data_IF_885600853979
#
_entry.id   IF_885600853979
#
_cell.length_a   1.000
_cell.length_b   1.000
_cell.length_c   1.000
_cell.angle_alpha   90.00
_cell.angle_beta   90.00
_cell.angle_gamma   90.00
#
_symmetry.space_group_name_H-M   'P 1'
#
loop_
_entity.id
_entity.type
_entity.pdbx_description
1 polymer ?
#
# COMPACT_ATOMS: atom_id res chain seq x y z
N UNK A 1 -14.23 17.23 27.72
CA UNK A 1 -13.05 17.28 27.03
C UNK A 1 -13.02 18.19 25.65
N UNK A 2 -12.47 19.13 25.39
CA UNK A 2 -12.03 19.13 24.20
C UNK A 2 -11.23 18.89 23.54
N UNK A 3 -11.50 18.28 21.97
CA UNK A 3 -9.99 17.32 21.00
C UNK A 3 -10.40 18.74 20.07
N UNK A 4 -8.74 18.73 20.46
CA UNK A 4 -7.89 19.68 18.85
C UNK A 4 -6.96 18.74 17.65
N UNK A 5 -7.86 18.82 16.35
CA UNK A 5 -7.01 17.65 15.56
C UNK A 5 -5.60 18.04 15.31
N UNK A 6 -4.57 17.55 15.12
CA UNK A 6 -3.08 17.96 14.63
C UNK A 6 -2.71 16.99 13.39
N UNK A 7 -1.95 17.42 12.62
CA UNK A 7 -1.34 16.80 11.45
C UNK A 7 -0.91 15.13 11.37
N UNK A 8 -0.29 15.18 12.55
CA UNK A 8 0.02 13.66 13.02
C UNK A 8 0.12 13.63 15.12
N UNK A 9 0.49 12.38 14.99
CA UNK A 9 0.76 12.06 16.65
C UNK A 9 1.59 13.00 17.17
N UNK A 10 3.09 12.80 16.68
CA UNK A 10 3.88 13.07 17.15
C UNK A 10 4.14 15.04 16.99
N UNK A 11 3.43 15.68 16.15
CA UNK A 11 3.05 17.24 16.29
C UNK A 11 2.60 17.42 17.57
N UNK A 12 1.03 16.61 17.71
CA UNK A 12 -0.01 16.26 18.97
C UNK A 12 1.02 16.77 20.01
N UNK A 13 1.77 15.69 20.26
CA UNK A 13 3.27 15.44 21.51
C UNK A 13 3.77 16.32 21.51
N UNK A 14 4.59 17.35 20.71
CA UNK A 14 5.29 18.16 20.70
C UNK A 14 4.74 19.53 21.12
N UNK A 15 3.37 19.59 20.44
CA UNK A 15 2.45 20.71 21.25
C UNK A 15 2.39 20.83 22.83
N UNK A 16 1.92 19.52 23.04
CA UNK A 16 1.35 19.52 24.30
C UNK A 16 2.99 19.28 25.34
N UNK A 17 4.05 19.07 24.76
CA UNK A 17 5.15 19.60 25.84
C UNK A 17 5.76 21.31 25.73
N UNK A 18 5.21 21.63 24.58
CA UNK A 18 5.79 22.98 24.50
C UNK A 18 4.85 24.15 25.06
N UNK A 19 3.60 23.54 25.29
CA UNK A 19 2.38 24.10 26.23
C UNK A 19 2.56 24.54 27.37
N UNK A 20 3.47 23.66 28.35
CA UNK A 20 3.70 23.27 29.55
C UNK A 20 2.53 23.38 30.57
N UNK A 21 1.23 22.75 29.63
CA UNK A 21 0.08 22.93 30.47
C UNK A 21 -0.18 21.20 30.94
N UNK A 22 -0.79 21.36 31.97
CA UNK A 22 -0.85 19.99 33.15
C UNK A 22 -2.29 19.54 32.80
N UNK A 23 -3.27 20.23 32.14
CA UNK A 23 -4.54 19.68 31.81
C UNK A 23 -4.99 19.38 30.18
N UNK A 24 -3.77 19.07 29.55
CA UNK A 24 -3.50 18.47 28.01
C UNK A 24 -2.77 17.37 27.89
N UNK A 25 -3.19 16.73 27.13
CA UNK A 25 -3.06 14.94 26.72
C UNK A 25 -2.88 14.86 25.05
N UNK A 26 -2.08 13.94 24.67
CA UNK A 26 -1.91 13.46 23.08
C UNK A 26 -1.94 12.68 23.17
N UNK A 27 -2.48 12.01 22.03
CA UNK A 27 -2.63 10.35 21.50
C UNK A 27 -1.00 10.21 20.68
N UNK A 28 -0.21 9.31 20.95
CA UNK A 28 0.75 9.54 20.13
C UNK A 28 2.11 8.27 20.49
N UNK A 29 2.96 7.70 20.47
CA UNK A 29 3.45 6.18 20.32
C UNK A 29 4.12 6.55 21.49
N UNK A 30 4.27 5.86 22.57
CA UNK A 30 5.29 6.07 23.73
C UNK A 30 6.84 6.39 23.41
N UNK A 31 7.09 6.14 21.97
CA UNK A 31 8.51 6.94 21.68
C UNK A 31 8.34 8.67 21.57
N UNK A 32 7.14 9.43 21.67
CA UNK A 32 7.11 10.51 21.71
C UNK A 32 6.80 11.04 22.88
N UNK A 33 6.90 10.10 23.86
CA UNK A 33 6.54 10.45 25.20
C UNK A 33 8.60 10.77 25.87
N UNK A 34 9.50 9.76 25.30
CA UNK A 34 10.37 9.53 25.72
C UNK A 34 11.38 10.63 25.24
N UNK A 35 10.88 11.33 23.69
CA UNK A 35 11.44 12.36 22.97
C UNK A 35 11.31 13.40 23.59
N UNK A 36 10.38 13.99 24.14
CA UNK A 36 9.59 15.15 24.17
C UNK A 36 9.47 15.49 26.01
N UNK A 37 10.05 14.65 26.83
CA UNK A 37 10.01 14.86 28.10
C UNK A 37 8.12 14.90 28.42
N UNK A 38 7.59 13.89 27.99
CA UNK A 38 6.08 13.86 28.81
C UNK A 38 6.19 12.14 29.32
N UNK A 39 5.23 11.98 30.14
CA UNK A 39 4.82 11.27 30.94
C UNK A 39 3.35 10.04 30.74
N UNK A 40 3.77 9.10 29.99
CA UNK A 40 2.64 7.92 29.36
C UNK A 40 1.26 8.16 30.23
N UNK A 41 0.12 8.80 30.59
CA UNK A 41 -0.56 8.65 31.58
C UNK A 41 -1.38 7.37 31.51
N UNK A 42 -1.66 6.97 30.13
CA UNK A 42 -1.89 5.58 29.43
C UNK A 42 -1.97 5.08 28.32
N UNK A 43 -1.58 3.69 28.69
CA UNK A 43 -1.23 2.90 27.48
C UNK A 43 -2.22 1.62 26.75
N UNK A 44 -1.98 1.66 25.11
CA UNK A 44 -2.97 0.55 24.61
C UNK A 44 -4.36 1.15 24.28
N UNK A 45 -4.66 2.87 24.08
CA UNK A 45 -5.84 3.16 24.11
C UNK A 45 -6.00 3.33 22.78
N UNK A 46 -5.34 1.99 21.86
CA UNK A 46 -6.32 1.98 20.22
C UNK A 46 -7.21 1.17 20.12
N UNK A 47 -8.13 1.80 19.56
CA UNK A 47 -9.62 0.97 19.76
C UNK A 47 -9.55 -0.75 19.14
N UNK A 48 -8.64 -1.06 18.31
CA UNK A 48 -8.41 -2.36 17.84
C UNK A 48 -6.62 -2.54 17.79
N UNK A 49 -6.35 -3.72 17.83
CA UNK A 49 -4.94 -4.29 18.00
C UNK A 49 -4.58 -4.23 16.69
N UNK A 50 -5.21 -4.38 15.50
CA UNK A 50 -4.62 -4.40 14.04
C UNK A 50 -4.72 -4.02 13.34
N UNK A 51 -4.36 -2.19 13.73
CA UNK A 51 -3.61 -1.18 13.08
C UNK A 51 -2.81 -1.24 12.23
N UNK A 52 -2.66 -2.07 11.28
CA UNK A 52 -1.28 -1.86 10.66
C UNK A 52 -0.56 -0.85 9.53
N UNK A 53 0.41 -0.44 9.56
CA UNK A 53 0.65 0.61 8.48
C UNK A 53 1.68 -0.05 7.33
N UNK A 54 1.37 -0.48 6.17
CA UNK A 54 1.92 -0.58 4.99
C UNK A 54 2.96 -0.03 4.77
N UNK A 55 4.71 0.17 4.72
CA UNK A 55 5.27 0.62 4.09
C UNK A 55 5.85 -0.16 3.05
N UNK A 56 6.30 0.78 1.63
CA UNK A 56 6.94 0.25 0.90
C UNK A 56 8.14 0.80 0.69
N UNK A 57 9.39 -0.09 -0.10
CA UNK A 57 10.72 0.47 0.20
C UNK A 57 10.57 0.95 -1.75
N UNK A 58 11.38 1.89 -2.40
CA UNK A 58 11.25 2.15 -3.61
C UNK A 58 13.06 2.21 -3.98
N UNK A 59 13.22 1.58 -4.95
CA UNK A 59 14.66 1.94 -5.46
C UNK A 59 14.36 2.21 -6.84
N UNK A 60 15.41 3.39 -7.37
CA UNK A 60 15.33 3.75 -8.75
C UNK A 60 15.99 2.88 -9.87
N UNK A 61 16.59 1.94 -9.46
CA UNK A 61 16.75 0.68 -10.09
C UNK A 61 15.90 -0.57 -9.84
N UNK A 62 15.24 -1.19 -10.76
CA UNK A 62 14.77 -2.68 -10.45
C UNK A 62 15.79 -4.06 -9.91
N UNK A 63 15.44 -3.83 -8.69
CA UNK A 63 16.15 -5.25 -7.40
C UNK A 63 15.44 -6.09 -7.08
N UNK A 64 15.54 -7.40 -7.06
CA UNK A 64 15.06 -8.44 -7.37
C UNK A 64 15.88 -9.00 -5.71
N UNK A 65 15.58 -9.28 -4.30
CA UNK A 65 16.25 -9.49 -3.71
C UNK A 65 15.59 -11.05 -3.30
N UNK A 66 16.22 -12.02 -3.05
CA UNK A 66 16.22 -13.18 -2.79
C UNK A 66 14.91 -13.95 -1.96
N UNK A 67 13.76 -14.91 -2.37
CA UNK A 67 12.67 -14.69 -1.54
C UNK A 67 11.05 -14.02 -1.80
N UNK A 68 11.93 -13.13 -2.93
CA UNK A 68 10.58 -12.38 -3.62
C UNK A 68 9.29 -13.55 -3.83
N UNK A 69 8.27 -13.57 -3.42
CA UNK A 69 6.84 -14.45 -3.10
C UNK A 69 5.93 -13.71 -3.91
N UNK A 70 6.05 -12.16 -4.13
CA UNK A 70 4.81 -11.00 -4.14
C UNK A 70 5.61 -10.23 -4.99
N UNK A 71 4.45 -9.70 -6.23
CA UNK A 71 5.02 -9.12 -7.40
C UNK A 71 3.83 -8.11 -6.97
N UNK A 72 4.35 -6.56 -7.76
CA UNK A 72 2.90 -5.73 -8.10
C UNK A 72 3.31 -5.22 -9.52
N UNK A 73 1.86 -5.15 -9.75
CA UNK A 73 1.93 -5.03 -11.51
C UNK A 73 0.93 -3.41 -11.41
N UNK A 74 1.32 -2.59 -12.54
CA UNK A 74 0.52 -1.71 -13.07
C UNK A 74 -0.66 -1.95 -14.16
N UNK A 75 -1.71 -2.01 -14.50
CA UNK A 75 -2.70 -2.67 -15.81
C UNK A 75 -3.43 -1.74 -15.78
N UNK A 76 -3.52 -0.90 -16.79
CA UNK A 76 -4.41 -0.24 -17.69
C UNK A 76 -5.98 -1.08 -18.49
N UNK A 77 -6.54 -0.89 -18.33
CA UNK A 77 -7.75 -0.98 -18.69
C UNK A 77 -8.48 0.01 -19.80
N UNK A 78 -9.18 -0.53 -20.83
CA UNK A 78 -10.55 0.57 -21.41
C UNK A 78 -11.61 0.63 -20.59
N UNK A 79 -12.14 1.80 -20.46
CA UNK A 79 -13.33 1.72 -19.61
C UNK A 79 -14.66 0.75 -20.29
N UNK A 80 -14.82 -0.32 -20.16
CA UNK A 80 -15.84 -0.94 -20.60
C UNK A 80 -16.40 -2.21 -19.82
N UNK A 81 -17.76 -2.46 -19.76
CA UNK A 81 -18.04 -3.38 -18.93
C UNK A 81 -17.29 -4.49 -19.16
N UNK A 82 -16.96 -5.26 -18.01
CA UNK A 82 -16.37 -6.29 -18.05
C UNK A 82 -14.74 -6.38 -17.78
N UNK A 83 -14.30 -5.25 -18.26
CA UNK A 83 -12.26 -4.96 -18.66
C UNK A 83 -11.70 -5.51 -17.47
N UNK A 84 -12.05 -5.05 -15.98
CA UNK A 84 -11.52 -5.65 -14.93
C UNK A 84 -11.62 -6.73 -14.87
N UNK A 85 -12.78 -7.44 -15.24
CA UNK A 85 -14.00 -8.91 -14.72
C UNK A 85 -12.54 -9.69 -15.82
N UNK A 86 -11.97 -9.17 -17.12
CA UNK A 86 -11.33 -10.32 -17.74
C UNK A 86 -9.75 -10.46 -17.59
N UNK A 87 -8.77 -9.28 -16.82
CA UNK A 87 -7.91 -9.15 -16.30
C UNK A 87 -7.90 -10.32 -15.01
N UNK A 88 -9.10 -10.16 -13.98
CA UNK A 88 -9.65 -10.91 -12.97
C UNK A 88 -9.58 -12.68 -13.58
N UNK A 89 -10.28 -12.26 -14.05
CA UNK A 89 -10.43 -13.97 -14.92
C UNK A 89 -8.84 -15.05 -15.30
N UNK A 90 -7.90 -14.00 -16.02
CA UNK A 90 -6.73 -14.55 -16.39
C UNK A 90 -5.92 -15.20 -15.23
N UNK A 91 -5.65 -14.07 -13.97
CA UNK A 91 -5.14 -14.44 -12.68
C UNK A 91 -5.60 -15.61 -11.82
N UNK A 92 -7.24 -15.70 -12.04
CA UNK A 92 -7.88 -16.91 -11.43
C UNK A 92 -7.45 -18.21 -12.38
N UNK A 93 -7.38 -18.35 -13.63
CA UNK A 93 -7.03 -19.44 -14.53
C UNK A 93 -5.60 -19.72 -14.23
N UNK A 94 -5.12 -19.03 -13.61
CA UNK A 94 -3.17 -19.73 -13.42
C UNK A 94 -3.35 -19.59 -11.57
N UNK A 95 -4.48 -20.10 -11.16
CA UNK A 95 -4.50 -19.91 -9.41
C UNK A 95 -3.35 -18.81 -8.78
N UNK A 96 -3.51 -17.92 -9.59
CA UNK A 96 -2.61 -16.53 -8.58
C UNK A 96 -3.93 -16.08 -7.67
N UNK A 97 -3.35 -16.07 -6.62
CA UNK A 97 -3.83 -14.80 -5.11
C UNK A 97 -3.99 -13.43 -5.87
N UNK A 98 -5.15 -12.85 -5.00
CA UNK A 98 -4.69 -11.03 -5.96
C UNK A 98 -4.49 -10.50 -4.08
N UNK A 99 -3.29 -10.16 -3.68
CA UNK A 99 -3.16 -9.43 -2.22
C UNK A 99 -4.25 -7.89 -1.87
N UNK A 100 -3.90 -7.35 -2.91
CA UNK A 100 -4.28 -6.54 -3.23
C UNK A 100 -4.83 -5.66 -4.61
N UNK A 101 -6.04 -4.92 -4.21
CA UNK A 101 -6.54 -4.40 -5.77
C UNK A 101 -6.67 -2.94 -5.57
N UNK A 102 -6.28 -1.77 -6.50
CA UNK A 102 -6.80 -0.68 -5.91
C UNK A 102 -6.57 0.07 -7.07
N UNK A 103 -7.96 0.62 -7.45
CA UNK A 103 -7.95 1.42 -8.70
C UNK A 103 -7.53 3.48 -8.98
N UNK A 104 -7.05 3.45 -9.86
CA UNK A 104 -6.66 4.95 -9.92
C UNK A 104 -7.09 5.79 -10.99
N UNK A 105 -7.88 7.04 -11.31
CA UNK A 105 -7.95 7.62 -12.21
C UNK A 105 -6.38 7.92 -12.91
N UNK A 106 -6.65 7.51 -14.51
CA UNK A 106 -5.45 8.02 -14.97
C UNK A 106 -5.36 9.71 -15.35
N UNK A 107 -4.23 10.36 -14.82
CA UNK A 107 -4.65 11.80 -15.05
C UNK A 107 -4.73 12.12 -16.52
N UNK A 108 -5.45 13.17 -16.91
CA UNK A 108 -5.45 13.77 -18.37
C UNK A 108 -6.33 12.99 -19.20
N UNK A 109 -6.69 11.99 -19.09
CA UNK A 109 -7.61 10.74 -19.49
C UNK A 109 -9.25 10.85 -19.11
N UNK A 110 -10.04 11.19 -19.49
CA UNK A 110 -11.69 11.11 -19.10
C UNK A 110 -12.04 10.05 -18.99
N UNK A 111 -12.36 9.10 -17.70
CA UNK A 111 -12.73 8.14 -17.66
C UNK A 111 -12.07 6.53 -18.20
N UNK A 112 -10.90 6.78 -18.31
CA UNK A 112 -9.61 5.68 -18.11
C UNK A 112 -9.20 5.85 -16.53
N UNK A 113 -9.01 4.09 -16.14
CA UNK A 113 -8.75 4.07 -14.76
C UNK A 113 -7.13 2.75 -14.94
N UNK A 114 -6.13 3.12 -13.87
CA UNK A 114 -5.03 2.10 -13.63
C UNK A 114 -5.56 1.36 -12.97
N UNK A 115 -5.00 0.30 -11.91
CA UNK A 115 -5.45 -0.90 -11.46
C UNK A 115 -4.14 -1.31 -10.86
N UNK A 116 -3.70 -1.15 -9.62
CA UNK A 116 -2.67 -1.67 -8.85
C UNK A 116 -2.99 -2.53 -8.38
N UNK A 117 -2.35 -4.15 -8.73
CA UNK A 117 -2.24 -5.12 -8.41
C UNK A 117 -1.30 -5.94 -7.63
N UNK A 118 -1.59 -6.39 -6.30
CA UNK A 118 -0.59 -6.90 -5.76
C UNK A 118 -0.92 -8.78 -5.62
N UNK A 119 -0.15 -9.19 -6.41
CA UNK A 119 -0.09 -10.76 -6.12
C UNK A 119 0.84 -11.54 -5.63
N UNK A 120 0.04 -12.76 -5.42
CA UNK A 120 1.20 -13.88 -4.77
C UNK A 120 1.57 -14.72 -5.79
N UNK A 121 2.80 -14.20 -6.31
CA UNK A 121 3.66 -14.94 -7.68
C UNK A 121 4.93 -13.78 -7.10
N UNK A 122 6.01 -15.75 -7.57
CA UNK A 122 7.67 -15.15 -7.28
C UNK A 122 8.02 -14.98 -8.60
N UNK A 123 8.88 -13.80 -8.39
CA UNK A 123 9.08 -13.80 -10.08
C UNK A 123 10.26 -14.83 -10.38
N UNK A 124 10.40 -15.81 -9.68
CA UNK A 124 11.29 -16.78 -9.99
C UNK A 124 10.71 -17.92 -10.76
N UNK A 125 8.98 -18.06 -10.72
CA UNK A 125 8.06 -18.91 -11.27
C UNK A 125 8.10 -18.35 -12.14
N UNK A 126 8.19 -19.88 -13.48
CA UNK A 126 7.19 -19.44 -14.79
C UNK A 126 6.14 -18.79 -14.72
N UNK A 127 4.88 -18.39 -13.37
CA UNK A 127 3.79 -18.10 -13.57
C UNK A 127 3.74 -16.57 -14.16
N UNK A 128 4.81 -16.19 -13.42
CA UNK A 128 4.80 -14.52 -13.78
C UNK A 128 5.11 -13.96 -15.07
N UNK A 129 5.38 -15.08 -16.13
CA UNK A 129 6.33 -14.59 -17.38
C UNK A 129 4.58 -15.24 -17.98
N UNK A 130 4.13 -15.84 -17.71
CA UNK A 130 3.23 -16.32 -18.22
C UNK A 130 1.57 -15.33 -18.10
N UNK A 131 1.63 -14.96 -16.94
CA UNK A 131 0.44 -13.76 -16.73
C UNK A 131 0.99 -12.61 -17.61
N UNK A 132 2.13 -12.35 -17.24
CA UNK A 132 2.64 -11.16 -18.23
C UNK A 132 2.40 -11.32 -19.59
N UNK A 133 2.73 -12.19 -20.38
CA UNK A 133 2.53 -12.60 -21.61
C UNK A 133 0.86 -12.78 -21.91
N UNK A 134 -0.06 -13.29 -20.81
CA UNK A 134 -1.38 -13.37 -21.22
C UNK A 134 -2.25 -11.83 -21.54
N UNK A 135 -1.68 -11.06 -20.31
CA UNK A 135 -2.28 -9.92 -20.25
C UNK A 135 -1.43 -8.68 -21.43
N UNK A 136 -0.60 -8.86 -21.61
CA UNK A 136 -0.21 -8.01 -23.30
C UNK A 136 -0.80 -8.65 -23.85
N UNK A 137 -0.71 -9.57 -24.22
CA UNK A 137 -1.65 -10.05 -25.60
C UNK A 137 -3.24 -9.15 -25.56
N UNK A 138 -3.97 -9.54 -24.49
CA UNK A 138 -5.27 -9.10 -24.37
C UNK A 138 -5.62 -7.83 -24.22
N UNK A 139 -4.54 -7.25 -23.63
CA UNK A 139 -4.67 -5.37 -23.40
C UNK A 139 -3.98 -4.91 -24.29
N UNK A 140 -3.23 -5.21 -24.72
CA UNK A 140 -1.92 -4.50 -26.13
C UNK A 140 -0.59 -4.46 -25.45
N UNK A 141 -0.04 -4.07 -26.12
CA UNK A 141 1.50 -3.50 -25.36
C UNK A 141 1.71 -2.42 -24.96
N UNK A 142 2.11 -2.02 -23.88
CA UNK A 142 1.93 -0.88 -22.88
C UNK A 142 1.01 -0.64 -21.54
N UNK A 143 0.21 -1.46 -21.93
CA UNK A 143 -0.96 -1.18 -20.79
C UNK A 143 -0.63 -2.03 -19.49
N UNK A 144 0.38 -2.95 -19.38
CA UNK A 144 0.78 -3.84 -18.42
C UNK A 144 2.12 -3.34 -18.12
N UNK A 145 2.32 -3.06 -16.80
CA UNK A 145 3.63 -2.45 -16.00
C UNK A 145 3.87 -3.15 -14.76
N UNK A 146 5.25 -3.88 -14.86
CA UNK A 146 5.98 -4.28 -13.86
C UNK A 146 6.75 -3.44 -12.93
N UNK A 147 5.76 -3.61 -11.53
CA UNK A 147 6.71 -2.54 -10.76
C UNK A 147 7.96 -2.98 -9.72
N UNK A 148 7.48 -4.65 -9.73
CA UNK A 148 8.73 -5.16 -8.90
C UNK A 148 8.26 -5.97 -7.91
N UNK A 149 9.34 -7.27 -7.70
CA UNK A 149 9.01 -8.40 -6.98
C UNK A 149 9.69 -8.18 -5.30
N UNK A 150 8.69 -8.77 -4.38
CA UNK A 150 9.38 -8.35 -2.88
C UNK A 150 9.09 -9.38 -1.96
N UNK A 151 9.29 -9.13 -1.09
CA UNK A 151 8.49 -10.33 0.32
C UNK A 151 8.43 -9.45 1.22
N UNK A 152 7.10 -9.78 2.08
CA UNK A 152 7.26 -9.22 3.16
C UNK A 152 7.94 -9.70 4.22
N UNK A 153 8.43 -8.27 5.16
CA UNK A 153 9.91 -8.27 6.44
C UNK A 153 8.65 -9.00 7.49
#
# INVERSE_FOLDING_TARGET
MKIIPCENTAVAAKKVADSKRNDAAALASAQCAAQYGLEVVESLVQNTANNYTRFICFSKNTEIYPGADRTSLLIRTQHRAGALYSVIAQFYALGINIIKLESRPIPESDFEFMFYFDIEVSVYSGVLNKIMNQLERSLGSGNVKYLGSYREA
#
